data_IF_647439929414
#
_entry.id   IF_647439929414
#
_cell.length_a   1.000
_cell.length_b   1.000
_cell.length_c   1.000
_cell.angle_alpha   90.00
_cell.angle_beta   90.00
_cell.angle_gamma   90.00
#
_symmetry.space_group_name_H-M   'P 1'
#
loop_
_entity.id
_entity.type
_entity.pdbx_description
1 polymer ?
#
# COMPACT_ATOMS: atom_id res chain seq x y z
N UNK A 1 6.09 -18.43 76.82
CA UNK A 1 5.59 -19.55 75.39
C UNK A 1 5.13 -18.48 74.67
N UNK A 2 5.56 -17.40 73.95
CA UNK A 2 5.18 -16.54 72.72
C UNK A 2 4.56 -17.25 71.69
N UNK A 3 2.97 -17.07 71.58
CA UNK A 3 3.13 -17.04 70.24
C UNK A 3 2.57 -15.67 69.11
N UNK A 4 3.74 -15.83 68.19
CA UNK A 4 3.56 -14.75 67.38
C UNK A 4 2.44 -14.98 66.30
N UNK A 5 1.15 -14.38 65.94
CA UNK A 5 0.44 -14.18 64.91
C UNK A 5 0.88 -13.45 63.68
N UNK A 6 1.21 -14.08 62.80
CA UNK A 6 1.71 -13.03 61.29
C UNK A 6 0.61 -12.86 60.42
N UNK A 7 -0.21 -11.42 60.36
CA UNK A 7 -1.22 -11.63 59.69
C UNK A 7 -0.75 -10.90 58.39
N UNK A 8 -1.09 -12.48 57.21
CA UNK A 8 -0.32 -12.26 56.13
C UNK A 8 -1.70 -11.29 55.24
N UNK A 9 -1.61 -9.95 54.94
CA UNK A 9 -2.51 -9.40 54.35
C UNK A 9 -2.21 -9.59 52.46
N UNK A 10 -3.13 -10.71 52.41
CA UNK A 10 -3.37 -10.62 51.17
C UNK A 10 -3.87 -8.97 50.02
N UNK A 11 -2.79 -8.63 49.54
CA UNK A 11 -3.14 -7.83 48.88
C UNK A 11 -3.45 -7.90 47.54
N UNK A 12 -5.11 -8.32 47.56
CA UNK A 12 -5.13 -8.02 45.92
C UNK A 12 -4.97 -6.98 45.01
N UNK A 13 -3.70 -7.26 44.01
CA UNK A 13 -3.68 -6.22 42.90
C UNK A 13 -4.78 -6.27 41.79
N UNK A 14 -5.97 -5.85 42.37
CA UNK A 14 -6.89 -5.52 40.88
C UNK A 14 -5.85 -5.04 40.20
N UNK A 15 -5.58 -5.22 38.91
CA UNK A 15 -5.49 -4.77 37.57
C UNK A 15 -5.66 -3.80 37.36
N UNK A 16 -5.79 -2.98 37.69
CA UNK A 16 -6.28 -1.53 37.26
C UNK A 16 -6.32 -1.42 35.73
N UNK A 17 -6.86 -1.88 34.82
CA UNK A 17 -6.74 -1.06 33.46
C UNK A 17 -6.51 0.32 33.04
N UNK A 18 -5.21 0.50 32.85
CA UNK A 18 -4.39 1.49 32.40
C UNK A 18 -5.60 1.83 31.06
N UNK A 19 -6.03 3.27 31.33
CA UNK A 19 -6.65 4.07 30.48
C UNK A 19 -5.49 4.28 29.09
N UNK A 20 -6.30 3.93 28.27
CA UNK A 20 -5.73 4.26 27.28
C UNK A 20 -4.44 4.75 26.67
N UNK A 21 -3.72 4.15 25.68
CA UNK A 21 -2.21 4.73 25.75
C UNK A 21 -3.02 5.89 24.74
N UNK A 22 -2.39 6.90 24.66
CA UNK A 22 -3.03 8.30 23.55
C UNK A 22 -2.01 8.01 22.08
N UNK A 23 -2.52 8.04 21.24
CA UNK A 23 -2.04 7.41 19.79
C UNK A 23 -1.22 8.33 19.39
N UNK A 24 0.24 8.35 19.50
CA UNK A 24 0.79 9.40 18.87
C UNK A 24 1.03 9.51 17.36
N UNK A 25 1.07 10.50 16.73
CA UNK A 25 1.02 10.43 15.39
C UNK A 25 2.89 10.56 14.81
N UNK A 26 3.16 9.44 13.90
CA UNK A 26 3.92 9.12 13.47
C UNK A 26 4.30 9.18 11.70
N UNK A 27 5.20 10.08 11.18
CA UNK A 27 5.25 10.02 9.86
C UNK A 27 7.22 10.24 10.01
N UNK A 28 7.88 9.55 8.65
CA UNK A 28 9.12 10.59 8.20
C UNK A 28 9.00 10.69 6.96
N UNK A 29 9.52 11.24 6.22
CA UNK A 29 9.80 11.57 5.07
C UNK A 29 11.40 11.74 4.50
N UNK A 30 11.60 10.29 3.81
CA UNK A 30 12.86 10.42 3.50
C UNK A 30 13.34 10.44 1.94
N UNK A 31 14.29 11.48 1.32
CA UNK A 31 14.80 11.11 -0.06
C UNK A 31 16.10 10.43 -0.12
N UNK A 32 16.18 9.24 -0.75
CA UNK A 32 17.26 7.99 -1.63
C UNK A 32 17.14 8.01 -2.70
N UNK A 33 18.39 8.04 -3.48
CA UNK A 33 18.21 7.81 -5.28
C UNK A 33 17.01 7.98 -5.88
N UNK A 34 16.65 8.92 -5.95
CA UNK A 34 15.66 9.97 -6.16
C UNK A 34 14.28 9.37 -5.99
N UNK A 35 13.95 9.00 -5.26
CA UNK A 35 12.84 8.63 -4.33
C UNK A 35 12.32 9.25 -3.43
N UNK A 36 11.28 9.96 -2.92
CA UNK A 36 10.76 9.88 -1.53
C UNK A 36 9.78 8.77 -0.88
N UNK A 37 10.73 8.33 -0.21
CA UNK A 37 9.81 7.06 1.36
C UNK A 37 8.85 7.78 2.13
N UNK A 38 7.90 7.41 2.27
CA UNK A 38 7.05 7.85 3.06
C UNK A 38 6.83 6.70 3.96
N UNK A 39 6.51 6.83 5.65
CA UNK A 39 6.58 5.67 6.71
C UNK A 39 5.85 6.55 7.39
N UNK A 40 4.07 5.91 7.48
CA UNK A 40 3.45 6.91 8.86
C UNK A 40 2.38 5.50 8.67
N UNK A 41 2.20 5.98 10.63
CA UNK A 41 1.15 5.56 11.13
C UNK A 41 -0.19 5.38 10.86
N UNK A 42 -0.47 6.81 10.15
CA UNK A 42 -1.86 7.42 9.63
C UNK A 42 -2.65 8.21 11.10
N UNK A 43 -2.06 8.14 11.71
CA UNK A 43 -2.80 9.12 13.27
C UNK A 43 -2.19 10.06 12.70
N UNK A 44 -3.43 11.18 12.87
CA UNK A 44 -3.06 12.95 12.89
C UNK A 44 -2.40 13.14 13.68
N UNK A 45 -1.32 14.14 13.72
CA UNK A 45 -0.90 15.22 14.40
C UNK A 45 -2.06 16.42 14.84
N UNK A 46 -3.02 16.61 14.93
CA UNK A 46 -4.02 17.51 15.24
C UNK A 46 -5.17 16.87 15.76
N UNK A 47 -5.69 17.72 16.20
CA UNK A 47 -7.63 17.11 16.66
C UNK A 47 -8.45 16.82 15.74
N UNK A 48 -8.79 15.41 16.17
CA UNK A 48 -9.39 14.92 15.03
C UNK A 48 -10.86 14.09 15.65
N UNK A 49 -12.51 13.77 14.91
CA UNK A 49 -13.59 13.44 15.49
C UNK A 49 -13.29 12.43 16.64
N UNK A 50 -13.67 12.33 17.15
CA UNK A 50 -13.90 11.08 18.26
C UNK A 50 -14.89 9.88 17.51
N UNK A 51 -14.17 9.19 17.55
CA UNK A 51 -13.93 7.69 16.91
C UNK A 51 -13.83 6.43 18.01
N UNK A 52 -14.96 5.76 17.90
CA UNK A 52 -16.59 5.49 17.69
C UNK A 52 -17.37 6.47 17.77
N UNK A 53 -18.19 6.67 16.91
CA UNK A 53 -19.17 7.93 17.06
C UNK A 53 -20.73 6.68 16.36
N UNK A 54 -21.83 7.53 16.63
CA UNK A 54 -23.15 7.24 16.04
C UNK A 54 -23.06 6.99 14.34
N UNK A 55 -22.29 8.28 13.83
CA UNK A 55 -22.14 7.83 12.25
C UNK A 55 -20.79 7.24 12.06
N UNK A 56 -20.20 6.90 12.82
CA UNK A 56 -18.83 5.83 12.30
C UNK A 56 -18.52 4.86 13.21
N UNK A 57 -19.10 3.46 13.33
CA UNK A 57 -18.59 2.74 14.32
C UNK A 57 -17.24 2.22 14.53
N UNK A 58 -16.36 2.97 13.74
CA UNK A 58 -15.21 1.95 13.78
C UNK A 58 -14.33 3.04 14.21
N UNK A 59 -13.03 2.25 15.43
CA UNK A 59 -12.03 2.89 16.38
C UNK A 59 -10.83 3.57 15.36
N UNK A 60 -10.30 4.22 15.54
CA UNK A 60 -9.12 4.79 14.91
C UNK A 60 -7.66 3.98 15.40
N UNK A 61 -7.31 3.25 14.67
CA UNK A 61 -5.60 2.65 15.44
C UNK A 61 -4.38 2.53 14.55
N UNK A 62 -3.37 2.66 14.64
CA UNK A 62 -1.94 2.97 13.80
C UNK A 62 -2.06 1.57 12.77
N UNK A 63 -1.91 2.27 11.14
CA UNK A 63 -1.48 1.69 10.76
C UNK A 63 -0.18 1.46 10.36
N UNK A 64 0.21 0.62 9.66
CA UNK A 64 1.64 0.39 8.95
C UNK A 64 2.18 1.01 7.53
N UNK A 65 1.87 2.26 7.09
CA UNK A 65 2.01 2.97 5.95
C UNK A 65 3.58 2.63 5.41
N UNK A 66 3.20 2.62 4.22
CA UNK A 66 4.92 2.59 3.28
C UNK A 66 4.61 2.76 2.00
N UNK A 67 4.92 3.91 1.61
CA UNK A 67 4.68 4.64 0.16
C UNK A 67 6.37 4.82 -0.41
N UNK A 68 6.37 5.11 -1.55
CA UNK A 68 7.36 5.40 -2.24
C UNK A 68 6.30 6.58 -3.68
N UNK A 69 7.09 7.57 -3.82
CA UNK A 69 7.53 8.28 -4.99
C UNK A 69 8.41 8.76 -5.50
N UNK A 70 8.29 9.38 -6.63
CA UNK A 70 9.43 9.61 -7.66
C UNK A 70 9.86 11.23 -7.08
N UNK A 71 11.44 11.57 -6.33
CA UNK A 71 11.04 12.83 -6.12
C UNK A 71 12.02 13.86 -7.17
N UNK A 72 11.45 13.49 -8.92
CA UNK A 72 11.26 14.18 -9.75
C UNK A 72 10.49 13.58 -10.65
N UNK A 73 9.18 13.98 -10.27
CA UNK A 73 8.14 13.40 -10.85
C UNK A 73 7.86 14.22 -12.76
N UNK A 74 7.33 13.54 -13.68
CA UNK A 74 7.35 13.72 -14.61
C UNK A 74 5.95 13.24 -15.35
N UNK A 75 5.51 14.32 -16.13
CA UNK A 75 4.06 14.07 -16.47
C UNK A 75 3.88 12.96 -17.81
N UNK A 76 3.02 12.11 -17.49
CA UNK A 76 3.14 11.30 -18.41
C UNK A 76 2.16 11.89 -20.05
N UNK A 77 2.31 10.90 -20.66
CA UNK A 77 1.56 11.37 -22.05
C UNK A 77 0.05 11.13 -22.07
N UNK A 78 -0.23 10.37 -21.03
CA UNK A 78 -2.10 10.57 -20.76
C UNK A 78 -2.30 10.06 -19.50
N UNK A 79 -3.08 10.96 -18.74
CA UNK A 79 -3.64 10.93 -17.33
C UNK A 79 -4.53 9.67 -17.07
N UNK A 80 -3.81 9.31 -16.26
CA UNK A 80 -4.67 8.13 -15.27
C UNK A 80 -5.94 8.78 -13.94
N UNK A 81 -6.70 7.94 -14.39
CA UNK A 81 -7.60 7.91 -13.53
C UNK A 81 -7.40 7.24 -11.80
N UNK A 82 -7.82 8.00 -10.47
CA UNK A 82 -7.96 7.04 -9.69
C UNK A 82 -8.95 6.22 -9.05
N UNK A 83 -9.00 5.15 -9.61
CA UNK A 83 -9.74 3.87 -9.02
C UNK A 83 -9.14 2.86 -7.82
N UNK A 84 -8.31 2.45 -7.76
CA UNK A 84 -8.41 1.44 -6.89
C UNK A 84 -6.95 1.69 -5.86
N UNK A 85 -6.53 3.17 -5.84
CA UNK A 85 -5.56 3.67 -5.17
C UNK A 85 -5.97 5.16 -4.19
N UNK A 86 -5.40 5.25 -2.74
CA UNK A 86 -5.59 6.44 -2.29
C UNK A 86 -4.73 7.40 -3.76
N UNK A 87 -5.13 8.36 -3.28
CA UNK A 87 -4.76 9.67 -4.19
C UNK A 87 -2.94 10.09 -3.89
N UNK A 88 -3.28 10.30 -2.57
CA UNK A 88 -1.69 10.74 -1.83
C UNK A 88 -1.86 10.76 -0.71
N UNK A 89 -0.68 11.52 0.12
CA UNK A 89 -0.21 10.91 1.37
C UNK A 89 0.29 12.67 1.95
N UNK A 90 -0.46 13.01 2.97
CA UNK A 90 -0.42 14.16 3.10
C UNK A 90 1.54 14.29 4.37
N UNK A 91 1.80 15.55 3.76
CA UNK A 91 3.10 15.24 5.02
C UNK A 91 2.65 15.26 6.98
N UNK A 92 1.72 15.01 7.09
CA UNK A 92 1.42 14.76 8.21
C UNK A 92 1.03 13.08 8.61
N UNK A 93 1.17 12.38 7.55
CA UNK A 93 1.58 10.75 7.75
C UNK A 93 -0.20 10.16 6.99
N UNK A 94 -1.04 10.97 7.26
CA UNK A 94 -2.76 10.74 6.53
C UNK A 94 -3.08 10.80 5.10
N UNK A 95 -3.21 9.23 4.65
CA UNK A 95 -3.91 9.00 3.18
C UNK A 95 -4.97 10.36 3.01
N UNK A 96 -5.09 10.24 1.64
CA UNK A 96 -5.72 11.74 1.03
C UNK A 96 -6.38 10.25 0.12
N UNK A 97 -7.59 9.89 0.25
CA UNK A 97 -8.90 8.90 -0.29
C UNK A 97 -9.69 9.37 -1.28
N UNK A 98 -9.88 9.85 -2.21
CA UNK A 98 -10.84 10.68 -3.18
C UNK A 98 -12.11 9.48 -3.00
N UNK A 99 -12.04 8.57 -3.23
CA UNK A 99 -12.84 7.60 -3.12
C UNK A 99 -14.04 7.24 -2.14
N UNK A 100 -15.40 6.58 -2.41
CA UNK A 100 -16.20 6.21 -1.66
C UNK A 100 -16.09 4.87 -1.99
N UNK A 101 -16.41 3.84 -1.10
CA UNK A 101 -16.72 2.61 -1.66
C UNK A 101 -18.26 2.41 -1.52
N UNK A 102 -18.83 3.68 -1.43
CA UNK A 102 -20.71 3.73 -1.81
C UNK A 102 -21.30 3.97 -3.46
N UNK A 103 -21.86 3.23 -3.61
CA UNK A 103 -22.37 2.82 -5.00
C UNK A 103 -23.70 2.90 -4.88
N UNK A 104 -24.90 3.27 -6.01
CA UNK A 104 -25.84 3.09 -6.30
C UNK A 104 -26.45 1.86 -6.09
N UNK A 105 -27.60 1.11 -5.66
CA UNK A 105 -27.84 -0.11 -5.39
C UNK A 105 -26.43 -0.75 -4.76
N UNK A 106 -25.27 -0.72 -4.31
CA UNK A 106 -24.03 -0.96 -3.86
C UNK A 106 -23.65 -2.45 -5.20
N UNK A 107 -23.81 -1.45 -6.26
CA UNK A 107 -23.48 -1.95 -7.22
C UNK A 107 -22.41 -1.34 -8.12
N UNK A 108 -21.15 -1.45 -7.88
CA UNK A 108 -19.57 -0.85 -8.55
C UNK A 108 -19.95 -0.84 -9.76
N UNK A 109 -20.72 -2.18 -10.51
CA UNK A 109 -20.51 -1.60 -11.95
C UNK A 109 -21.30 -0.84 -12.82
N UNK A 110 -22.26 0.05 -11.99
CA UNK A 110 -23.51 0.98 -12.19
C UNK A 110 -22.91 2.21 -12.75
N UNK A 111 -21.56 2.90 -12.53
CA UNK A 111 -20.58 4.02 -13.13
C UNK A 111 -21.26 4.85 -11.81
N UNK A 112 -22.20 4.91 -10.98
CA UNK A 112 -22.85 5.78 -10.03
C UNK A 112 -21.95 6.23 -8.75
N UNK A 113 -21.09 6.45 -8.52
CA UNK A 113 -20.21 5.92 -7.12
C UNK A 113 -20.69 7.61 -6.56
N UNK A 114 -21.03 7.46 -5.17
CA UNK A 114 -21.49 8.95 -4.63
C UNK A 114 -20.29 9.90 -4.10
N UNK A 115 -20.59 11.16 -4.01
CA UNK A 115 -19.56 11.73 -3.79
C UNK A 115 -19.43 12.27 -2.01
N UNK A 116 -18.15 11.74 -1.28
CA UNK A 116 -18.25 11.90 -0.13
C UNK A 116 -18.63 13.05 0.76
N UNK A 117 -18.03 14.39 -0.14
CA UNK A 117 -18.37 15.46 -0.05
C UNK A 117 -19.74 16.24 -0.30
N UNK A 118 -20.84 14.95 -0.69
CA UNK A 118 -21.67 15.61 -1.74
C UNK A 118 -22.93 16.45 -0.19
N UNK A 119 -22.62 16.08 0.86
CA UNK A 119 -23.91 16.37 1.60
C UNK A 119 -25.57 15.67 1.39
N UNK A 120 -25.32 14.78 0.77
CA UNK A 120 -26.44 13.66 0.35
C UNK A 120 -25.94 12.20 0.83
N UNK A 121 -24.93 12.04 1.71
CA UNK A 121 -24.41 10.71 2.54
C UNK A 121 -23.92 10.42 3.68
N UNK A 122 -24.24 10.21 4.60
CA UNK A 122 -23.76 10.15 5.92
C UNK A 122 -22.48 9.44 6.13
N UNK A 123 -21.19 9.54 5.84
CA UNK A 123 -20.14 8.82 5.81
C UNK A 123 -19.67 8.74 7.45
N UNK A 124 -20.09 9.76 8.18
CA UNK A 124 -19.43 9.73 9.70
C UNK A 124 -17.80 10.83 9.32
N UNK A 125 -18.45 11.07 8.51
CA UNK A 125 -16.84 12.10 8.51
C UNK A 125 -16.87 13.36 9.62
N UNK A 126 -15.45 13.76 10.42
CA UNK A 126 -15.55 14.80 11.24
C UNK A 126 -15.24 15.72 10.13
N UNK A 127 -14.67 17.37 11.19
CA UNK A 127 -14.56 18.68 10.92
C UNK A 127 -13.10 18.32 9.83
N UNK A 128 -12.66 17.67 9.72
CA UNK A 128 -11.19 17.72 8.65
C UNK A 128 -11.24 16.96 7.41
N UNK A 129 -12.88 16.40 7.13
CA UNK A 129 -13.51 15.68 6.09
C UNK A 129 -13.05 14.09 6.11
N UNK A 130 -12.72 13.88 7.32
CA UNK A 130 -12.39 12.40 7.65
C UNK A 130 -12.86 11.26 7.82
N UNK A 131 -12.68 10.47 8.01
CA UNK A 131 -12.90 9.29 8.76
C UNK A 131 -11.88 7.79 9.16
N UNK A 132 -12.76 6.94 9.90
CA UNK A 132 -12.11 5.72 9.83
C UNK A 132 -12.76 4.70 9.28
N UNK A 133 -11.99 3.84 8.86
CA UNK A 133 -12.39 2.80 7.51
C UNK A 133 -12.38 1.29 8.81
N UNK A 134 -13.14 0.43 8.56
CA UNK A 134 -13.12 -0.56 9.07
C UNK A 134 -11.86 -1.57 9.95
N UNK A 135 -11.13 -1.09 9.02
CA UNK A 135 -9.55 -1.43 9.47
C UNK A 135 -8.49 -0.97 10.32
N UNK A 136 -9.76 0.39 11.09
CA UNK A 136 -8.91 1.50 12.15
C UNK A 136 -8.21 2.59 11.09
N UNK A 137 -8.02 2.45 10.09
CA UNK A 137 -7.40 3.38 9.26
C UNK A 137 -8.02 4.92 8.90
N UNK A 138 -7.50 6.29 9.67
CA UNK A 138 -7.98 6.94 9.66
C UNK A 138 -8.04 7.83 7.84
N UNK A 139 -8.52 8.53 7.32
CA UNK A 139 -7.83 9.59 6.16
C UNK A 139 -9.00 10.66 5.88
N UNK A 140 -8.53 11.46 4.92
CA UNK A 140 -9.27 12.74 4.42
C UNK A 140 -9.90 12.05 2.73
N UNK A 141 -10.76 12.70 2.59
CA UNK A 141 -11.90 12.77 1.81
C UNK A 141 -12.00 14.54 0.98
N UNK A 142 -11.01 15.27 1.89
CA UNK A 142 -11.22 16.74 1.69
C UNK A 142 -10.17 17.58 2.01
N UNK A 143 -10.51 18.63 2.33
CA UNK A 143 -9.01 19.40 2.97
C UNK A 143 -9.33 19.04 4.13
N UNK A 144 -8.17 19.07 5.13
CA UNK A 144 -8.19 18.57 6.55
C UNK A 144 -7.71 20.13 7.25
N UNK A 145 -9.27 20.47 7.66
CA UNK A 145 -9.59 21.68 8.02
C UNK A 145 -8.76 22.68 9.09
N UNK A 146 -8.93 21.55 10.06
CA UNK A 146 -8.04 22.25 11.72
C UNK A 146 -6.31 21.93 11.16
N UNK A 147 -5.96 21.00 10.61
CA UNK A 147 -4.24 21.16 9.92
C UNK A 147 -3.87 22.07 9.27
N UNK A 148 -4.63 22.34 8.03
CA UNK A 148 -4.19 23.65 6.74
C UNK A 148 -4.20 24.80 8.01
N UNK A 149 -5.17 24.95 9.18
CA UNK A 149 -4.90 26.00 10.18
C UNK A 149 -3.78 26.23 11.14
N UNK A 150 -3.85 25.07 11.24
CA UNK A 150 -2.34 24.66 11.60
C UNK A 150 -0.72 24.92 11.08
N UNK A 151 -0.99 25.01 9.66
CA UNK A 151 -0.26 25.00 8.65
C UNK A 151 0.36 26.95 8.49
N UNK A 152 -0.87 27.38 7.72
CA UNK A 152 -1.16 28.42 7.54
C UNK A 152 -2.34 29.08 8.11
N UNK A 153 -2.07 30.75 8.62
CA UNK A 153 -2.95 32.22 9.29
C UNK A 153 -3.54 32.56 8.38
N UNK A 154 -2.73 33.10 6.97
CA UNK A 154 -3.24 33.90 5.88
C UNK A 154 -3.19 32.97 4.43
N UNK A 155 -3.46 33.60 3.60
CA UNK A 155 -3.48 32.91 2.23
C UNK A 155 -2.21 32.59 1.87
N UNK A 156 -1.42 31.51 1.12
CA UNK A 156 0.10 30.91 0.89
C UNK A 156 -0.22 29.79 0.33
N UNK A 157 0.51 29.92 -0.86
CA UNK A 157 0.75 28.02 -0.97
C UNK A 157 1.66 27.26 0.04
N UNK A 158 0.36 26.33 0.88
CA UNK A 158 0.77 25.52 1.77
C UNK A 158 1.06 23.98 1.14
N UNK A 159 2.01 23.47 0.97
CA UNK A 159 2.61 22.34 0.79
C UNK A 159 1.59 21.54 1.50
N UNK A 160 1.01 20.55 1.30
CA UNK A 160 0.31 19.33 2.12
C UNK A 160 0.12 17.93 2.08
N UNK A 161 1.07 17.66 0.64
CA UNK A 161 1.93 16.31 0.91
C UNK A 161 2.04 15.93 -0.64
N UNK A 162 1.92 14.60 -1.29
CA UNK A 162 2.85 14.13 -2.28
C UNK A 162 1.31 13.20 -3.14
N UNK A 163 1.36 13.34 -4.09
CA UNK A 163 0.65 12.76 -4.97
C UNK A 163 1.15 11.41 -5.09
N UNK A 164 0.58 10.47 -5.32
CA UNK A 164 1.18 8.74 -5.60
C UNK A 164 1.83 9.09 -7.12
N UNK A 165 1.83 9.76 -7.87
CA UNK A 165 3.14 10.35 -9.18
C UNK A 165 4.09 11.37 -8.41
N UNK A 166 4.23 11.58 -7.43
CA UNK A 166 5.24 12.24 -7.10
C UNK A 166 5.05 13.64 -7.20
N UNK A 167 3.74 14.20 -7.79
CA UNK A 167 3.84 15.51 -7.50
C UNK A 167 3.32 16.37 -6.10
N UNK A 168 3.86 17.02 -5.90
CA UNK A 168 2.96 17.89 -4.86
C UNK A 168 1.81 18.30 -4.76
N UNK A 169 1.32 18.25 -3.25
CA UNK A 169 -0.27 18.55 -3.37
C UNK A 169 0.14 19.74 -2.48
N UNK A 170 -0.70 21.04 -2.56
CA UNK A 170 -1.56 22.26 -2.46
C UNK A 170 -2.47 22.17 -1.83
N UNK A 171 -3.48 23.44 -0.97
CA UNK A 171 -4.16 23.47 -0.47
C UNK A 171 -4.74 25.23 -0.74
N UNK A 172 -5.78 25.54 -1.34
CA UNK A 172 -6.63 26.01 -1.86
C UNK A 172 -5.92 27.11 -2.58
N UNK A 173 -4.72 28.00 -1.83
CA UNK A 173 -3.77 28.86 -2.58
C UNK A 173 -3.16 28.52 -3.34
N UNK A 174 -2.85 29.45 -4.55
CA UNK A 174 -1.70 29.46 -5.35
C UNK A 174 -1.53 30.79 -6.45
N UNK A 175 -0.35 30.63 -7.23
CA UNK A 175 -0.02 31.96 -7.73
C UNK A 175 -0.86 32.16 -8.93
N UNK A 176 -1.42 33.32 -9.12
CA UNK A 176 -2.63 33.55 -10.21
C UNK A 176 -2.22 35.06 -10.44
N UNK A 177 -1.32 35.68 -11.82
CA UNK A 177 -1.62 36.95 -12.03
C UNK A 177 -0.75 37.76 -11.33
N UNK A 178 0.40 37.13 -10.43
CA UNK A 178 1.38 37.61 -9.85
C UNK A 178 0.87 37.65 -8.39
N UNK A 179 -0.57 37.47 -7.72
CA UNK A 179 -1.04 37.33 -6.20
C UNK A 179 -1.16 35.90 -5.87
N UNK A 180 -1.35 35.24 -4.97
CA UNK A 180 -1.60 34.27 -4.21
C UNK A 180 -3.41 34.46 -4.08
N UNK A 181 -3.75 33.42 -4.47
CA UNK A 181 -5.07 33.58 -4.51
C UNK A 181 -5.44 32.47 -4.38
N UNK A 182 -7.04 32.29 -4.09
CA UNK A 182 -7.82 30.80 -4.19
C UNK A 182 -7.64 30.07 -5.40
N UNK A 183 -7.64 29.21 -5.68
CA UNK A 183 -7.87 28.14 -6.91
C UNK A 183 -9.04 27.75 -6.98
N UNK A 184 -9.60 28.21 -8.77
CA UNK A 184 -10.93 27.64 -8.53
C UNK A 184 -10.95 26.41 -9.57
N UNK A 185 -11.77 25.21 -9.37
CA UNK A 185 -11.30 23.75 -9.60
C UNK A 185 -12.10 24.24 -11.33
N UNK A 186 -12.13 23.91 -12.25
CA UNK A 186 -12.87 23.81 -13.65
C UNK A 186 -13.64 22.67 -14.19
N UNK A 187 -13.85 22.38 -12.96
CA UNK A 187 -15.41 21.15 -12.67
C UNK A 187 -16.76 21.77 -12.43
N UNK A 188 -17.77 21.61 -12.93
CA UNK A 188 -19.03 22.03 -12.82
C UNK A 188 -20.01 21.07 -12.73
N UNK A 189 -21.04 21.06 -12.01
CA UNK A 189 -22.18 20.00 -11.98
C UNK A 189 -22.72 20.10 -13.24
N UNK A 190 -23.01 18.93 -14.05
CA UNK A 190 -23.72 18.70 -15.38
C UNK A 190 -25.04 19.81 -15.25
N UNK A 191 -25.54 20.19 -16.33
CA UNK A 191 -26.86 20.44 -16.19
C UNK A 191 -28.05 19.77 -16.79
N UNK A 192 -29.49 19.25 -16.23
CA UNK A 192 -30.78 18.90 -16.74
C UNK A 192 -30.76 17.15 -15.34
N UNK A 193 -31.29 16.30 -16.54
CA UNK A 193 -31.49 15.17 -15.90
C UNK A 193 -30.78 14.43 -16.43
N UNK A 194 -30.37 13.41 -15.47
CA UNK A 194 -29.75 12.41 -15.40
C UNK A 194 -30.64 10.90 -16.30
N UNK A 195 -29.89 10.41 -17.56
CA UNK A 195 -30.52 9.97 -18.73
C UNK A 195 -30.64 8.45 -17.97
N UNK A 196 -29.82 8.03 -17.25
CA UNK A 196 -29.89 6.32 -16.76
C UNK A 196 -29.59 6.52 -15.11
N UNK A 197 -29.28 5.09 -14.34
CA UNK A 197 -29.12 4.75 -13.24
C UNK A 197 -30.05 5.65 -11.86
N UNK A 198 -29.70 6.27 -11.06
CA UNK A 198 -30.33 6.81 -10.03
C UNK A 198 -31.41 8.18 -10.46
N UNK A 199 -31.63 8.06 -11.86
CA UNK A 199 -32.30 9.38 -12.19
C UNK A 199 -32.55 10.83 -11.82
N UNK A 200 -33.28 11.44 -11.69
CA UNK A 200 -33.08 13.15 -11.70
C UNK A 200 -32.38 14.15 -11.78
N UNK A 201 -32.31 15.06 -11.46
CA UNK A 201 -31.23 16.01 -11.84
C UNK A 201 -29.78 15.76 -11.18
N UNK A 202 -29.03 16.13 -12.15
CA UNK A 202 -27.61 16.33 -11.76
C UNK A 202 -27.66 17.06 -10.83
N UNK A 203 -26.75 17.03 -9.35
CA UNK A 203 -26.62 17.75 -7.99
C UNK A 203 -25.63 17.62 -7.28
N UNK A 204 -24.25 16.28 -7.72
CA UNK A 204 -23.82 16.34 -6.85
C UNK A 204 -23.61 15.60 -6.23
N UNK A 205 -24.52 14.73 -6.13
CA UNK A 205 -24.79 13.61 -5.52
C UNK A 205 -23.92 12.80 -5.60
N UNK A 206 -23.45 12.15 -6.79
CA UNK A 206 -22.45 11.66 -7.20
C UNK A 206 -21.31 12.18 -8.24
N UNK A 207 -20.02 11.67 -8.35
CA UNK A 207 -18.43 12.10 -8.84
C UNK A 207 -19.46 11.78 -10.78
N UNK A 208 -19.90 11.43 -11.12
CA UNK A 208 -20.43 11.40 -12.70
C UNK A 208 -21.54 12.70 -12.72
N UNK A 209 -22.19 13.01 -11.70
CA UNK A 209 -22.60 14.60 -11.83
C UNK A 209 -22.11 15.25 -12.13
N UNK A 210 -20.40 15.65 -12.04
CA UNK A 210 -19.52 16.79 -12.53
C UNK A 210 -19.00 16.68 -13.70
N UNK A 211 -18.65 17.33 -14.68
CA UNK A 211 -17.78 17.11 -16.07
C UNK A 211 -16.59 18.98 -15.34
N UNK A 212 -15.59 18.29 -16.16
CA UNK A 212 -15.00 18.96 -16.09
C UNK A 212 -15.43 20.16 -17.41
N UNK A 213 -14.59 21.63 -16.90
CA UNK A 213 -14.50 22.42 -18.59
C UNK A 213 -13.86 23.19 -18.39
N UNK A 214 -12.97 22.98 -19.37
CA UNK A 214 -11.54 23.53 -19.76
C UNK A 214 -11.94 25.00 -19.54
N UNK A 215 -10.54 25.92 -19.21
CA UNK A 215 -10.99 27.26 -18.98
C UNK A 215 -12.17 27.88 -18.26
N UNK A 216 -12.78 27.17 -17.57
CA UNK A 216 -13.76 27.10 -16.58
C UNK A 216 -13.33 27.83 -14.96
N UNK A 217 -12.46 27.43 -14.78
CA UNK A 217 -11.65 27.61 -13.59
C UNK A 217 -9.80 27.72 -13.48
N UNK A 218 -9.25 27.93 -12.90
CA UNK A 218 -8.07 27.99 -12.87
C UNK A 218 -6.74 26.60 -12.54
N UNK A 219 -7.39 25.63 -12.57
CA UNK A 219 -6.87 24.72 -12.94
C UNK A 219 -7.30 23.21 -13.78
N UNK A 220 -6.37 22.38 -13.94
CA UNK A 220 -6.71 21.64 -15.45
C UNK A 220 -7.87 20.25 -15.23
N UNK A 221 -7.99 19.32 -15.64
CA UNK A 221 -8.97 18.24 -15.86
C UNK A 221 -8.09 17.18 -14.42
N UNK A 222 -6.98 17.31 -14.79
CA UNK A 222 -6.39 16.97 -12.50
C UNK A 222 -5.87 17.41 -11.50
N UNK A 223 -6.92 18.53 -11.48
CA UNK A 223 -7.50 19.61 -11.01
C UNK A 223 -6.10 20.00 -10.01
N UNK A 224 -5.03 20.71 -10.77
CA UNK A 224 -3.65 20.91 -10.58
C UNK A 224 -3.34 21.66 -11.80
N UNK A 225 -2.11 22.66 -11.77
CA UNK A 225 -1.49 23.92 -12.72
C UNK A 225 0.18 23.30 -13.00
N UNK A 226 0.69 23.69 -13.71
CA UNK A 226 1.75 23.85 -14.18
C UNK A 226 2.27 25.51 -12.92
N UNK A 227 3.71 25.64 -12.68
CA UNK A 227 4.16 26.43 -12.05
C UNK A 227 5.07 27.11 -10.73
N UNK A 228 5.68 27.92 -10.70
CA UNK A 228 6.70 27.87 -9.63
C UNK A 228 5.55 27.85 -8.21
N UNK A 229 6.58 27.50 -7.19
CA UNK A 229 6.13 27.46 -5.68
C UNK A 229 7.26 27.38 -4.94
N UNK A 230 6.88 28.19 -3.21
CA UNK A 230 7.73 27.98 -2.56
C UNK A 230 8.97 27.09 -2.58
N UNK A 231 9.07 25.67 -2.84
CA UNK A 231 9.51 24.31 -2.60
C UNK A 231 10.18 24.06 -4.52
N UNK A 232 9.32 24.54 -5.34
CA UNK A 232 9.74 24.49 -6.43
C UNK A 232 9.90 25.80 -7.05
N UNK A 233 10.68 26.82 -7.29
CA UNK A 233 11.47 28.16 -7.66
C UNK A 233 11.32 27.90 -9.06
N UNK A 234 11.65 26.78 -9.94
CA UNK A 234 11.57 26.47 -11.30
C UNK A 234 10.47 25.99 -12.00
N UNK A 235 9.66 26.30 -11.37
CA UNK A 235 8.50 25.30 -11.79
C UNK A 235 8.15 24.12 -11.64
N UNK A 236 7.32 23.35 -11.27
CA UNK A 236 6.65 22.00 -11.07
C UNK A 236 5.53 22.09 -11.44
N UNK A 237 4.55 20.53 -12.31
CA UNK A 237 3.28 20.76 -11.69
C UNK A 237 2.85 20.33 -10.70
N UNK A 238 1.42 20.97 -9.85
CA UNK A 238 1.39 20.72 -8.92
C UNK A 238 -0.62 20.41 -8.68
N UNK A 239 -0.95 19.84 -7.58
CA UNK A 239 -2.33 19.82 -7.35
C UNK A 239 -2.55 20.32 -6.35
N UNK A 240 -4.00 21.08 -6.53
CA UNK A 240 -4.79 21.53 -5.60
C UNK A 240 -5.92 20.26 -4.63
N UNK A 241 -6.08 20.63 -3.81
CA UNK A 241 -7.08 20.31 -2.55
C UNK A 241 -8.28 22.07 -2.77
N UNK A 242 -8.97 21.48 -3.17
CA UNK A 242 -9.81 22.56 -3.77
C UNK A 242 -11.67 22.43 -1.99
N UNK A 243 -12.34 23.50 -2.21
CA UNK A 243 -13.56 23.83 -1.48
C UNK A 243 -14.44 23.00 -2.22
N UNK A 244 -14.28 22.97 -3.27
CA UNK A 244 -15.53 22.17 -4.37
C UNK A 244 -14.83 21.20 -5.15
N UNK A 245 -15.46 20.58 -6.13
CA UNK A 245 -15.53 19.17 -6.28
C UNK A 245 -14.34 19.34 -7.64
N UNK A 246 -13.05 18.55 -7.53
CA UNK A 246 -13.29 17.23 -7.18
C UNK A 246 -12.72 17.17 -5.35
N UNK A 247 -12.38 17.74 -4.56
CA UNK A 247 -11.73 18.17 -3.02
C UNK A 247 -10.44 17.62 -3.14
N UNK A 248 -10.64 16.17 -3.74
CA UNK A 248 -9.03 15.89 -4.05
C UNK A 248 -8.90 15.57 -5.14
N UNK A 249 -8.05 15.79 -6.01
CA UNK A 249 -7.71 15.12 -7.38
C UNK A 249 -8.60 13.80 -7.63
N UNK A 250 -9.04 13.80 -9.09
CA UNK A 250 -9.67 12.16 -9.46
C UNK A 250 -8.34 11.36 -10.69
N UNK A 251 -7.64 12.11 -11.14
CA UNK A 251 -6.46 12.06 -11.88
C UNK A 251 -5.39 12.28 -11.52
N UNK A 252 -4.07 11.59 -12.03
CA UNK A 252 -2.88 11.50 -12.34
C UNK A 252 -2.63 11.89 -13.47
N UNK A 253 -1.54 12.90 -13.09
CA UNK A 253 -0.59 13.65 -14.08
C UNK A 253 0.63 12.74 -14.74
N UNK A 254 1.51 12.26 -13.73
CA UNK A 254 2.31 11.35 -13.93
C UNK A 254 1.87 9.68 -13.91
N UNK A 255 2.73 9.18 -13.46
CA UNK A 255 2.71 7.61 -12.78
C UNK A 255 2.45 7.25 -11.89
N UNK A 256 1.12 6.89 -11.64
CA UNK A 256 1.08 6.83 -10.10
C UNK A 256 2.32 5.44 -9.47
N UNK A 257 2.44 5.13 -8.10
CA UNK A 257 3.44 4.53 -7.52
C UNK A 257 2.67 3.28 -7.26
N UNK A 258 2.89 1.80 -7.20
CA UNK A 258 1.85 0.63 -6.82
C UNK A 258 1.94 0.87 -5.56
N UNK A 259 2.53 1.00 -4.50
CA UNK A 259 2.88 1.72 -3.15
C UNK A 259 1.20 2.18 -2.46
N UNK A 260 0.48 3.11 -3.31
CA UNK A 260 -0.51 3.49 -2.98
C UNK A 260 -1.81 3.06 -3.44
N UNK A 261 -1.48 1.61 -3.99
CA UNK A 261 -2.88 0.65 -4.21
C UNK A 261 -3.50 0.32 -2.89
N UNK A 262 -4.97 0.57 -3.06
CA UNK A 262 -5.29 -0.39 -1.51
C UNK A 262 -4.77 -1.75 -1.83
N UNK A 263 -4.39 -1.86 -0.30
CA UNK A 263 -4.45 -3.59 0.32
C UNK A 263 -5.57 -4.15 0.14
N UNK A 264 -6.12 -5.44 -0.69
CA UNK A 264 -7.26 -6.01 -0.65
C UNK A 264 -7.40 -6.61 1.17
N UNK A 265 -8.04 -6.24 1.80
CA UNK A 265 -8.24 -6.95 3.01
C UNK A 265 -8.98 -8.21 2.88
N UNK A 266 -8.50 -9.29 3.82
CA UNK A 266 -9.32 -10.70 3.79
C UNK A 266 -10.84 -10.82 3.55
N UNK A 267 -11.76 -10.83 2.65
CA UNK A 267 -12.89 -10.94 2.41
C UNK A 267 -13.36 -10.91 3.20
N UNK A 268 -14.55 -10.81 4.47
CA UNK A 268 -15.66 -11.14 5.04
C UNK A 268 -16.18 -12.42 4.65
N UNK A 269 -15.61 -13.53 4.77
CA UNK A 269 -16.62 -14.74 4.67
C UNK A 269 -18.00 -14.52 5.15
N UNK A 270 -19.19 -13.86 4.55
CA UNK A 270 -20.22 -14.49 4.70
C UNK A 270 -20.92 -16.25 4.55
N UNK A 271 -20.63 -15.79 5.74
CA UNK A 271 -21.58 -17.12 6.22
C UNK A 271 -23.23 -17.47 5.87
N UNK A 272 -23.03 -17.86 4.56
CA UNK A 272 -24.70 -18.44 4.25
C UNK A 272 -24.24 -20.45 4.08
N UNK A 273 -24.94 -20.55 5.50
CA UNK A 273 -25.24 -21.89 5.57
C UNK A 273 -26.80 -22.50 4.41
N UNK A 274 -26.08 -23.21 2.84
CA UNK A 274 -26.70 -24.36 2.39
C UNK A 274 -26.35 -25.89 2.51
N UNK A 275 -26.58 -26.31 3.38
CA UNK A 275 -26.68 -27.64 2.59
C UNK A 275 -26.79 -28.39 1.59
N UNK A 276 -25.97 -28.96 1.01
CA UNK A 276 -25.34 -29.51 0.16
C UNK A 276 -25.71 -31.33 0.22
N UNK A 277 -27.03 -31.59 0.08
CA UNK A 277 -26.77 -33.33 -0.39
C UNK A 277 -26.05 -33.15 -2.09
N UNK A 278 -25.18 -34.61 -1.98
CA UNK A 278 -24.67 -34.28 -3.09
C UNK A 278 -24.83 -35.17 -4.07
N UNK A 279 -24.49 -35.02 -5.50
CA UNK A 279 -24.35 -35.79 -6.72
C UNK A 279 -22.88 -35.11 -6.71
N UNK A 280 -21.83 -36.40 -6.95
CA UNK A 280 -21.25 -36.01 -7.92
C UNK A 280 -21.36 -35.67 -9.62
N UNK A 281 -20.25 -34.49 -9.88
CA UNK A 281 -19.82 -34.72 -11.33
C UNK A 281 -18.48 -33.89 -11.12
N UNK A 282 -17.31 -34.70 -11.42
CA UNK A 282 -16.00 -34.67 -11.93
C UNK A 282 -15.37 -33.12 -11.51
N UNK A 283 -14.57 -33.23 -11.00
CA UNK A 283 -13.62 -32.26 -10.57
C UNK A 283 -12.67 -32.05 -11.90
N UNK A 284 -12.22 -30.68 -12.43
CA UNK A 284 -11.43 -30.57 -13.22
C UNK A 284 -10.63 -29.65 -11.97
N UNK A 285 -9.82 -30.25 -10.90
CA UNK A 285 -8.42 -29.31 -10.27
C UNK A 285 -7.78 -29.02 -11.56
N UNK A 286 -8.00 -27.73 -12.06
CA UNK A 286 -6.76 -26.97 -11.91
C UNK A 286 -5.53 -27.02 -11.39
N UNK A 287 -4.58 -28.08 -11.05
CA UNK A 287 -3.37 -28.55 -10.81
C UNK A 287 -2.62 -26.87 -11.17
N UNK A 288 -1.69 -26.45 -10.90
CA UNK A 288 -0.93 -25.60 -11.02
C UNK A 288 0.10 -26.89 -11.56
N UNK A 289 0.53 -26.84 -12.95
CA UNK A 289 1.41 -28.09 -13.24
C UNK A 289 2.89 -27.78 -13.30
N UNK A 290 3.33 -28.51 -12.42
CA UNK A 290 4.96 -29.15 -12.69
C UNK A 290 5.51 -28.99 -14.31
N UNK A 291 5.41 -28.08 -15.14
CA UNK A 291 6.37 -28.27 -16.47
C UNK A 291 5.28 -27.73 -17.82
N UNK A 292 5.25 -26.46 -17.07
CA UNK A 292 4.37 -25.09 -18.16
C UNK A 292 6.24 -25.03 -19.48
N UNK A 293 5.65 -24.30 -20.51
CA UNK A 293 6.57 -23.86 -21.90
C UNK A 293 7.61 -23.13 -21.41
N UNK A 294 7.68 -22.47 -20.20
CA UNK A 294 8.26 -21.32 -20.10
C UNK A 294 8.29 -21.88 -18.47
N UNK A 295 8.36 -22.81 -18.20
CA UNK A 295 9.11 -23.42 -16.63
C UNK A 295 10.11 -22.92 -16.07
N UNK A 296 11.17 -23.33 -16.96
CA UNK A 296 13.02 -22.58 -16.72
C UNK A 296 13.20 -21.34 -16.31
N UNK A 297 12.17 -20.21 -17.30
CA UNK A 297 12.46 -19.23 -17.27
C UNK A 297 11.45 -18.33 -16.10
N UNK A 298 10.53 -18.74 -15.86
CA UNK A 298 9.60 -18.51 -14.78
C UNK A 298 10.12 -18.82 -13.53
N UNK A 299 11.11 -19.69 -13.09
CA UNK A 299 11.91 -19.81 -12.12
C UNK A 299 13.26 -18.79 -12.08
N UNK A 300 13.97 -19.49 -13.37
CA UNK A 300 14.74 -17.87 -13.24
C UNK A 300 14.58 -16.34 -13.24
N UNK A 301 13.63 -16.13 -13.73
CA UNK A 301 12.92 -14.91 -13.69
C UNK A 301 12.77 -14.20 -11.79
N UNK A 302 12.54 -14.97 -11.58
CA UNK A 302 12.22 -14.75 -10.08
C UNK A 302 13.13 -14.05 -9.17
N UNK A 303 14.65 -14.50 -10.13
CA UNK A 303 16.38 -13.63 -9.23
C UNK A 303 17.09 -13.59 -9.98
N UNK A 304 16.49 -12.99 -11.57
CA UNK A 304 17.73 -12.57 -12.89
C UNK A 304 17.42 -11.07 -13.14
N UNK A 305 18.36 -10.40 -12.49
CA UNK A 305 18.23 -8.69 -13.13
C UNK A 305 18.21 -8.69 -14.28
N UNK A 306 18.56 -9.46 -14.80
CA UNK A 306 19.28 -9.02 -16.49
C UNK A 306 17.75 -9.35 -17.24
N UNK A 307 17.06 -10.49 -17.08
CA UNK A 307 15.89 -10.91 -17.11
C UNK A 307 14.78 -9.55 -16.99
N UNK A 308 14.71 -8.99 -15.79
CA UNK A 308 14.35 -7.74 -15.28
C UNK A 308 14.62 -6.62 -16.08
N UNK A 309 15.71 -6.67 -16.58
CA UNK A 309 16.22 -5.14 -17.15
C UNK A 309 16.07 -5.56 -18.80
N UNK A 310 15.68 -6.60 -19.05
CA UNK A 310 15.17 -6.86 -20.78
C UNK A 310 13.96 -6.53 -20.97
N UNK A 311 12.93 -6.81 -19.47
CA UNK A 311 11.10 -6.38 -19.90
C UNK A 311 11.16 -4.82 -19.41
N UNK A 312 12.04 -4.37 -18.74
CA UNK A 312 12.08 -3.10 -18.41
C UNK A 312 12.37 -2.23 -19.60
N UNK A 313 13.55 -2.36 -20.48
CA UNK A 313 14.34 -1.73 -21.45
C UNK A 313 13.27 -1.75 -22.99
N UNK A 314 12.31 -2.85 -22.90
CA UNK A 314 11.43 -3.18 -24.05
C UNK A 314 9.74 -2.57 -23.59
N UNK A 315 9.91 -2.20 -22.98
CA UNK A 315 8.59 -1.85 -21.99
C UNK A 315 7.57 -2.58 -22.15
N UNK A 316 7.16 -4.27 -21.83
CA UNK A 316 6.85 -5.66 -21.42
C UNK A 316 5.91 -5.31 -20.09
N UNK A 317 4.42 -5.52 -20.48
CA UNK A 317 4.23 -5.90 -19.15
C UNK A 317 3.76 -7.27 -19.25
N UNK A 318 3.91 -7.94 -18.26
CA UNK A 318 3.70 -9.66 -18.34
C UNK A 318 2.93 -10.21 -16.83
N UNK A 319 2.40 -9.06 -16.52
CA UNK A 319 1.88 -9.49 -14.93
C UNK A 319 2.28 -10.09 -14.08
N UNK A 320 1.16 -10.40 -13.35
CA UNK A 320 1.37 -11.41 -12.13
C UNK A 320 0.21 -12.17 -11.87
N UNK A 321 0.57 -13.91 -12.07
CA UNK A 321 1.86 -14.25 -12.15
C UNK A 321 2.43 -13.42 -13.54
N UNK A 322 3.51 -13.87 -13.88
CA UNK A 322 3.80 -13.95 -15.36
C UNK A 322 3.29 -14.41 -16.44
N UNK A 323 2.49 -13.79 -17.56
CA UNK A 323 1.75 -14.14 -18.77
C UNK A 323 2.90 -14.03 -19.62
N UNK A 324 3.48 -15.13 -19.98
CA UNK A 324 4.89 -15.11 -20.97
C UNK A 324 4.08 -15.03 -22.66
N UNK A 325 2.91 -15.41 -22.74
CA UNK A 325 2.29 -15.47 -23.90
C UNK A 325 2.12 -13.49 -24.17
N UNK A 326 2.28 -12.84 -23.19
CA UNK A 326 1.98 -11.32 -23.50
C UNK A 326 3.83 -11.07 -24.08
N UNK A 327 4.89 -11.48 -24.17
CA UNK A 327 6.32 -11.14 -24.40
C UNK A 327 6.20 -11.14 -25.64
N UNK A 328 7.27 -10.40 -26.19
CA UNK A 328 7.04 -10.14 -28.07
C UNK A 328 7.93 -11.99 -28.27
N UNK A 329 7.97 -12.57 -29.24
CA UNK A 329 8.74 -13.72 -28.91
C UNK A 329 10.04 -13.71 -29.34
N UNK A 330 10.18 -12.71 -30.29
CA UNK A 330 11.57 -12.60 -30.17
C UNK A 330 12.89 -12.46 -28.39
N UNK A 331 11.57 -11.46 -28.05
CA UNK A 331 12.38 -10.96 -26.15
C UNK A 331 12.18 -12.26 -25.47
N UNK A 332 11.12 -13.33 -25.66
CA UNK A 332 10.80 -14.43 -24.97
C UNK A 332 11.96 -15.62 -25.75
N UNK A 333 12.11 -15.47 -26.44
CA UNK A 333 13.56 -16.55 -26.82
C UNK A 333 14.69 -15.86 -26.29
N UNK A 334 14.63 -14.86 -26.21
CA UNK A 334 16.19 -13.96 -25.72
C UNK A 334 16.21 -14.40 -24.31
N UNK A 335 15.17 -14.36 -23.53
CA UNK A 335 15.03 -14.67 -22.00
C UNK A 335 15.33 -15.98 -22.07
N UNK A 336 14.38 -16.50 -22.97
CA UNK A 336 14.55 -17.87 -22.68
C UNK A 336 16.20 -18.58 -22.99
N UNK A 337 16.82 -17.50 -23.94
CA UNK A 337 18.42 -18.50 -24.05
C UNK A 337 19.22 -17.91 -23.42
N UNK A 338 18.83 -17.34 -22.50
CA UNK A 338 19.46 -16.49 -21.45
C UNK A 338 19.14 -17.43 -20.12
N UNK A 339 18.23 -17.86 -19.95
CA UNK A 339 17.57 -18.85 -18.91
C UNK A 339 18.48 -20.02 -19.32
N UNK A 340 18.34 -20.36 -20.27
CA UNK A 340 18.71 -21.76 -20.84
C UNK A 340 20.46 -22.06 -20.38
N UNK A 341 21.18 -20.55 -21.24
CA UNK A 341 22.54 -20.78 -20.94
C UNK A 341 22.98 -20.83 -19.50
N UNK A 342 22.44 -20.20 -18.63
CA UNK A 342 22.56 -19.40 -17.40
C UNK A 342 21.46 -20.47 -16.11
N UNK A 343 21.20 -21.49 -16.50
CA UNK A 343 20.63 -22.40 -15.82
C UNK A 343 21.18 -23.80 -16.39
N UNK A 344 21.88 -24.55 -15.68
CA UNK A 344 22.51 -25.47 -16.40
C UNK A 344 21.47 -26.86 -16.42
N UNK A 345 21.41 -27.28 -17.23
CA UNK A 345 20.38 -28.57 -18.26
C UNK A 345 20.39 -29.62 -17.23
N UNK A 346 19.27 -29.99 -16.62
CA UNK A 346 19.07 -31.43 -16.57
C UNK A 346 19.21 -32.58 -15.52
N UNK A 347 17.88 -32.54 -15.30
CA UNK A 347 17.02 -33.83 -14.16
C UNK A 347 17.19 -32.95 -12.32
N UNK A 348 15.59 -33.69 -12.02
CA UNK A 348 15.43 -33.02 -10.59
C UNK A 348 16.52 -33.89 -9.70
N UNK A 349 17.43 -32.58 -9.02
CA UNK A 349 18.18 -32.53 -7.93
C UNK A 349 18.94 -31.34 -7.69
N UNK A 350 18.86 -30.68 -6.78
CA UNK A 350 19.83 -29.81 -6.28
C UNK A 350 20.93 -29.10 -7.10
N UNK A 351 20.99 -27.48 -6.62
CA UNK A 351 21.54 -26.82 -6.63
C UNK A 351 23.38 -26.18 -7.07
N UNK A 352 23.34 -25.68 -7.78
CA UNK A 352 24.72 -24.48 -7.14
C UNK A 352 24.69 -23.54 -8.48
N UNK A 353 24.94 -21.97 -7.69
CA UNK A 353 25.41 -21.04 -9.11
C UNK A 353 26.71 -21.30 -9.25
N UNK A 354 27.60 -20.73 -10.28
CA UNK A 354 28.73 -20.60 -10.73
C UNK A 354 29.51 -19.69 -9.57
N UNK A 355 29.16 -18.32 -8.85
CA UNK A 355 29.82 -17.51 -8.53
C UNK A 355 30.41 -17.96 -7.29
N UNK A 356 30.19 -19.35 -6.37
CA UNK A 356 30.99 -19.94 -5.61
C UNK A 356 32.11 -21.32 -5.90
N UNK A 357 32.93 -20.64 -6.34
CA UNK A 357 34.25 -21.69 -6.33
C UNK A 357 35.13 -20.91 -5.59
N UNK A 358 35.48 -21.06 -4.29
CA UNK A 358 36.87 -21.80 -3.75
C UNK A 358 36.87 -22.51 -2.98
N UNK A 359 37.42 -23.35 -2.36
CA UNK A 359 38.09 -24.09 -0.94
C UNK A 359 36.08 -25.35 -1.29
N UNK A 360 36.91 -26.54 -1.31
CA UNK A 360 36.54 -27.77 -1.08
C UNK A 360 37.55 -28.13 0.51
N UNK A 361 36.79 -28.66 1.58
CA UNK A 361 36.75 -29.83 1.55
C UNK A 361 35.64 -30.34 2.90
N UNK A 362 34.93 -31.15 3.16
CA UNK A 362 35.09 -32.39 4.20
C UNK A 362 33.62 -33.35 3.65
N UNK A 363 34.47 -34.70 3.05
CA UNK A 363 33.10 -35.97 2.86
C UNK A 363 32.55 -36.49 4.15
N UNK A 364 31.17 -36.83 3.59
CA UNK A 364 30.48 -37.46 4.89
C UNK A 364 28.90 -37.65 4.07
N UNK A 365 28.39 -39.25 4.21
CA UNK A 365 27.31 -39.74 3.03
C UNK A 365 25.78 -39.18 3.91
N UNK A 366 25.03 -38.96 2.64
CA UNK A 366 23.60 -39.00 2.44
C UNK A 366 23.27 -40.68 3.06
N UNK A 367 22.11 -40.47 4.46
CA UNK A 367 21.18 -41.26 4.26
C UNK A 367 19.68 -40.65 4.70
N UNK A 368 19.28 -41.26 3.93
CA UNK A 368 17.63 -41.33 3.58
C UNK A 368 16.88 -42.18 4.54
N UNK A 369 15.91 -41.62 5.56
CA UNK A 369 15.00 -42.50 5.96
C UNK A 369 13.57 -41.49 5.85
N UNK A 370 12.53 -42.54 5.16
CA UNK A 370 10.87 -42.15 5.55
C UNK A 370 11.17 -42.67 6.78
N UNK A 371 9.71 -42.39 7.33
CA UNK A 371 9.21 -42.52 8.37
C UNK A 371 7.83 -41.54 8.78
N UNK A 372 6.71 -41.79 8.84
CA UNK A 372 5.47 -41.62 8.69
C UNK A 372 4.87 -41.09 10.28
N UNK A 373 4.31 -39.59 10.03
CA UNK A 373 3.71 -39.16 10.98
C UNK A 373 4.03 -38.56 12.74
N UNK A 374 3.81 -37.49 13.23
CA UNK A 374 2.37 -36.85 13.07
C UNK A 374 2.43 -35.19 13.46
N UNK A 375 1.52 -34.37 12.76
CA UNK A 375 1.31 -32.85 13.66
C UNK A 375 2.35 -31.71 13.15
N UNK A 376 1.80 -31.26 11.82
CA UNK A 376 2.08 -29.62 11.47
C UNK A 376 1.59 -28.70 12.80
N UNK A 377 2.67 -28.96 13.61
CA UNK A 377 2.51 -27.70 15.48
C UNK A 377 3.51 -27.65 16.29
N UNK A 378 5.16 -27.87 15.88
CA UNK A 378 5.97 -27.49 16.30
C UNK A 378 7.00 -26.67 16.36
N UNK A 379 7.47 -25.98 14.80
CA UNK A 379 8.60 -25.63 14.15
C UNK A 379 8.62 -24.30 14.18
N UNK A 380 7.57 -23.75 14.70
CA UNK A 380 7.39 -21.74 14.41
C UNK A 380 7.96 -21.59 16.35
N UNK A 381 7.81 -21.97 16.73
CA UNK A 381 7.42 -21.15 18.15
C UNK A 381 8.42 -20.54 18.50
N UNK A 382 9.64 -21.43 18.59
CA UNK A 382 11.11 -21.08 19.08
C UNK A 382 11.50 -19.61 18.43
N UNK A 383 11.35 -19.62 17.24
CA UNK A 383 11.95 -18.25 16.62
C UNK A 383 11.10 -17.55 15.91
N UNK A 384 10.15 -17.27 16.14
CA UNK A 384 8.71 -16.96 15.79
C UNK A 384 8.57 -15.35 15.54
N UNK A 385 8.97 -14.65 16.49
CA UNK A 385 9.98 -13.44 16.96
C UNK A 385 10.66 -12.78 15.73
N UNK A 386 11.59 -13.67 15.73
CA UNK A 386 12.65 -13.47 14.73
C UNK A 386 12.40 -13.71 13.20
N UNK A 387 11.56 -14.33 13.36
CA UNK A 387 11.07 -14.96 11.81
C UNK A 387 10.28 -13.67 11.17
N UNK A 388 9.24 -13.19 12.20
CA UNK A 388 8.32 -12.29 12.08
C UNK A 388 8.95 -10.45 11.71
N UNK A 389 9.77 -10.31 12.53
CA UNK A 389 10.75 -9.11 12.31
C UNK A 389 11.73 -9.46 11.01
N UNK A 390 12.27 -10.43 10.97
CA UNK A 390 13.40 -10.58 9.88
C UNK A 390 12.51 -10.32 8.30
N UNK A 391 11.61 -11.10 7.97
CA UNK A 391 10.48 -10.70 7.25
C UNK A 391 10.65 -8.97 6.66
N UNK A 392 10.35 -8.03 7.45
CA UNK A 392 10.40 -6.80 7.28
C UNK A 392 11.76 -5.70 7.39
N UNK A 393 12.71 -6.86 7.80
CA UNK A 393 14.24 -6.08 8.53
C UNK A 393 15.16 -5.70 7.43
N UNK A 394 16.06 -4.80 6.64
CA UNK A 394 16.78 -4.81 6.02
C UNK A 394 18.10 -5.18 6.30
N UNK A 395 17.97 -4.48 7.45
CA UNK A 395 19.50 -4.72 8.07
C UNK A 395 19.35 -6.20 8.89
N UNK A 396 18.69 -6.62 8.63
CA UNK A 396 19.05 -8.51 9.39
C UNK A 396 18.69 -9.00 8.02
N UNK A 397 18.30 -8.73 7.01
CA UNK A 397 18.89 -9.56 5.64
C UNK A 397 20.03 -9.44 4.98
N UNK A 398 20.81 -7.90 5.42
CA UNK A 398 21.69 -7.67 5.28
C UNK A 398 22.97 -8.71 5.96
N UNK A 399 22.24 -8.60 7.66
CA UNK A 399 23.38 -9.50 8.15
C UNK A 399 23.48 -11.19 8.01
N UNK A 400 22.69 -11.25 7.50
CA UNK A 400 22.23 -12.80 7.00
C UNK A 400 22.98 -13.15 5.66
N UNK A 401 23.16 -12.24 4.87
CA UNK A 401 24.06 -11.53 3.82
C UNK A 401 25.70 -12.00 3.91
N UNK A 402 25.93 -11.30 5.45
CA UNK A 402 27.41 -10.60 5.02
C UNK A 402 27.77 -11.69 5.97
N UNK A 403 26.90 -12.70 6.45
CA UNK A 403 27.57 -13.63 7.53
C UNK A 403 27.44 -14.80 6.19
N UNK A 404 26.86 -14.80 5.31
CA UNK A 404 26.75 -16.06 3.99
C UNK A 404 26.52 -16.89 4.33
N UNK A 405 24.78 -17.00 5.30
CA UNK A 405 24.09 -17.90 5.97
C UNK A 405 22.90 -18.34 4.60
N UNK A 406 23.08 -19.32 4.58
CA UNK A 406 22.01 -19.79 3.72
C UNK A 406 20.88 -20.52 4.28
N UNK A 407 19.77 -19.69 4.21
CA UNK A 407 18.61 -19.71 4.85
C UNK A 407 17.40 -21.01 4.22
N UNK A 408 18.04 -21.41 3.11
CA UNK A 408 17.41 -22.63 2.54
C UNK A 408 15.96 -21.98 1.76
N UNK A 409 14.85 -22.95 1.41
CA UNK A 409 13.42 -22.19 0.90
C UNK A 409 12.62 -22.19 1.96
N UNK A 410 11.51 -21.07 1.55
CA UNK A 410 10.25 -21.06 2.29
C UNK A 410 9.88 -22.13 2.92
N UNK A 411 9.30 -22.58 4.47
CA UNK A 411 9.90 -21.52 5.10
C UNK A 411 11.65 -21.60 5.56
N UNK A 412 12.11 -20.46 6.35
CA UNK A 412 13.42 -20.32 6.39
C UNK A 412 14.00 -21.45 8.10
N UNK A 413 15.52 -22.21 7.11
CA UNK A 413 15.62 -22.73 8.37
C UNK A 413 15.96 -22.54 9.51
N UNK A 414 15.60 -21.69 10.29
CA UNK A 414 16.29 -21.06 11.62
C UNK A 414 17.25 -21.63 12.37
N UNK A 415 17.49 -22.84 12.32
CA UNK A 415 18.25 -24.09 13.11
C UNK A 415 20.06 -24.08 12.55
N UNK A 416 19.95 -23.72 11.17
CA UNK A 416 21.42 -23.47 10.33
C UNK A 416 21.79 -22.05 10.56
N UNK A 417 21.13 -21.02 11.77
CA UNK A 417 21.73 -19.75 11.70
C UNK A 417 22.52 -19.74 12.89
N UNK A 418 24.10 -18.99 12.74
CA UNK A 418 24.76 -19.72 13.81
C UNK A 418 23.99 -18.37 14.95
N UNK A 419 24.37 -19.35 15.89
CA UNK A 419 23.50 -18.68 17.54
C UNK A 419 23.87 -17.33 17.73
N UNK A 420 24.80 -16.65 17.07
CA UNK A 420 25.54 -15.31 17.08
C UNK A 420 24.91 -14.52 16.79
N UNK A 421 24.67 -14.74 15.30
CA UNK A 421 23.59 -14.22 14.47
C UNK A 421 22.09 -14.07 14.64
N UNK A 422 21.61 -15.14 15.39
CA UNK A 422 20.48 -15.72 15.87
C UNK A 422 20.20 -14.44 17.13
N UNK A 423 21.39 -13.80 18.20
CA UNK A 423 21.45 -13.45 18.83
C UNK A 423 21.48 -11.60 18.59
N UNK A 424 21.99 -11.41 17.57
CA UNK A 424 22.02 -9.92 16.99
C UNK A 424 21.00 -9.71 16.43
N UNK A 425 20.05 -10.82 15.69
CA UNK A 425 18.45 -10.90 15.15
C UNK A 425 17.45 -10.77 15.95
N UNK A 426 17.66 -11.04 17.12
CA UNK A 426 16.93 -11.29 18.27
C UNK A 426 16.78 -9.77 19.01
N UNK A 427 18.24 -9.49 19.04
CA UNK A 427 18.47 -8.26 20.24
C UNK A 427 18.11 -6.91 19.00
N UNK A 428 18.03 -7.19 17.91
CA UNK A 428 17.57 -6.09 16.64
C UNK A 428 15.92 -5.94 16.86
N UNK A 429 15.61 -7.23 16.55
CA UNK A 429 14.16 -7.34 16.97
C UNK A 429 13.36 -6.94 17.68
N UNK A 430 14.12 -6.04 19.07
CA UNK A 430 13.40 -5.36 20.44
C UNK A 430 13.94 -4.00 20.23
N UNK A 431 14.29 -3.67 19.63
CA UNK A 431 14.74 -2.05 19.16
C UNK A 431 13.48 -1.55 17.91
#
# INVERSE_FOLDING_TARGET
MSYKITLCIFVSLILQSIPGEELKSFVNIETRRGYRYIFSNGIPSHNYGSFPNRNNPNRISQQRHVYRVSAVPQRADQITPVQHQIFGVAINGVPFDPGTAEFWQRNRQSGWRYEALSGKINLGLDMNNAHVQPNGAYHYHGIPWQWLTSLTKTPAMTLVGYAADGFPIYALYGERNGNIDEMRSSYKIRKGMRRDGPGGYYDGTFVADYEYIAGSGDLDECNGKFGATPEYPNGTYHYYLTKKFPFIPRYFRGTPDFTFNHRQGPGQGREHGRRRQGHRRQGHHGHSPHGGKHYLLSHHFRYCEECHEIIRENNIYIGRPPQWENVPQNILQQMEKHAQQNSTTGSNRFVRDKRFQHKRDFHGPWRSRHGQGPGHGGFHEKYRSIADHFRYCEECHELIRDNNIDLGGPPPNWENVPQNVLQQIAEHAKE
#
